data_IF_518097920848
#
_entry.id   IF_518097920848
#
_cell.length_a   1.000
_cell.length_b   1.000
_cell.length_c   1.000
_cell.angle_alpha   90.00
_cell.angle_beta   90.00
_cell.angle_gamma   90.00
#
_symmetry.space_group_name_H-M   'P 1'
#
loop_
_entity.id
_entity.type
_entity.pdbx_description
1 polymer ?
#
# COMPACT_ATOMS: atom_id res chain seq x y z
N UNK A 1 -23.50 -12.09 -16.42
CA UNK A 1 -24.04 -11.55 -14.72
C UNK A 1 -23.69 -10.20 -14.70
N UNK A 2 -24.18 -9.30 -15.62
CA UNK A 2 -24.21 -8.14 -15.16
C UNK A 2 -24.24 -7.29 -13.97
N UNK A 3 -23.64 -6.85 -13.01
CA UNK A 3 -24.31 -6.50 -11.79
C UNK A 3 -24.69 -4.56 -12.20
N UNK A 4 -25.27 -4.74 -11.73
CA UNK A 4 -26.61 -3.50 -11.72
C UNK A 4 -25.67 -2.56 -10.54
N UNK A 5 -24.38 -1.88 -10.32
CA UNK A 5 -23.82 -1.38 -9.75
C UNK A 5 -24.50 0.49 -9.97
N UNK A 6 -26.17 0.40 -10.42
CA UNK A 6 -26.59 1.66 -10.43
C UNK A 6 -27.06 2.15 -8.81
N UNK A 7 -26.38 3.53 -8.89
CA UNK A 7 -27.10 4.48 -7.83
C UNK A 7 -27.40 3.63 -6.42
N UNK A 8 -26.45 3.74 -6.00
CA UNK A 8 -26.46 4.42 -4.38
C UNK A 8 -25.94 5.71 -4.40
N UNK A 9 -26.47 6.83 -4.13
CA UNK A 9 -26.65 8.01 -3.54
C UNK A 9 -25.33 8.13 -2.67
N UNK A 10 -23.70 8.02 -2.84
CA UNK A 10 -23.02 8.37 -1.56
C UNK A 10 -23.03 9.61 -0.96
N UNK A 11 -23.13 9.99 -0.20
CA UNK A 11 -23.27 11.56 0.38
C UNK A 11 -21.76 12.30 0.59
N UNK A 12 -20.80 11.39 0.31
CA UNK A 12 -19.27 11.23 0.58
C UNK A 12 -18.77 11.49 -1.06
N UNK A 13 -18.73 13.07 -1.37
CA UNK A 13 -17.68 13.26 -2.37
C UNK A 13 -16.75 13.94 -2.37
N UNK A 14 -16.00 13.20 -2.42
CA UNK A 14 -14.29 13.73 -1.76
C UNK A 14 -13.40 14.83 -3.31
N UNK A 15 -13.57 15.71 -2.91
CA UNK A 15 -12.97 16.74 -3.91
C UNK A 15 -11.57 16.42 -4.30
N UNK A 16 -10.83 15.78 -5.11
CA UNK A 16 -9.83 15.18 -5.41
C UNK A 16 -8.96 16.86 -5.67
N UNK A 17 -7.90 17.55 -4.88
CA UNK A 17 -7.56 18.22 -5.36
C UNK A 17 -6.80 18.90 -6.95
N UNK A 18 -6.87 17.41 -7.56
CA UNK A 18 -6.12 17.29 -9.22
C UNK A 18 -7.93 17.55 -9.78
N UNK A 19 -8.41 18.19 -9.86
CA UNK A 19 -9.87 18.67 -10.72
C UNK A 19 -10.49 17.25 -10.89
N UNK A 20 -10.77 16.42 -10.31
CA UNK A 20 -11.51 15.15 -10.69
C UNK A 20 -12.46 14.69 -9.46
N UNK A 21 -13.63 14.55 -9.50
CA UNK A 21 -14.45 14.12 -8.60
C UNK A 21 -14.78 12.70 -8.61
N UNK A 22 -13.88 12.21 -7.15
CA UNK A 22 -13.56 10.40 -7.20
C UNK A 22 -14.97 10.19 -6.49
N UNK A 23 -15.86 9.41 -6.92
CA UNK A 23 -17.21 9.05 -6.16
C UNK A 23 -16.32 7.97 -4.88
N UNK A 24 -16.35 7.86 -3.29
CA UNK A 24 -16.13 7.34 -2.79
C UNK A 24 -17.44 7.03 -2.21
N UNK A 25 -18.05 5.34 -2.39
CA UNK A 25 -19.02 4.59 -2.09
C UNK A 25 -18.48 4.18 -0.34
N UNK A 26 -19.60 4.16 0.29
CA UNK A 26 -19.66 3.79 1.68
C UNK A 26 -18.69 1.85 1.66
N UNK A 27 -19.10 1.34 0.73
CA UNK A 27 -18.22 -0.04 0.53
C UNK A 27 -16.59 0.47 0.46
N UNK A 28 -16.25 0.97 -0.71
CA UNK A 28 -14.68 1.72 -0.81
C UNK A 28 -14.38 2.07 0.37
N UNK A 29 -15.01 3.16 0.88
CA UNK A 29 -14.59 3.66 2.23
C UNK A 29 -14.08 2.35 3.36
N UNK A 30 -15.28 1.63 3.65
CA UNK A 30 -15.15 0.44 4.45
C UNK A 30 -14.17 -0.46 4.01
N UNK A 31 -13.67 -1.17 2.89
CA UNK A 31 -12.78 -1.72 2.62
C UNK A 31 -11.15 -0.71 2.66
N UNK A 32 -11.22 -0.09 2.41
CA UNK A 32 -10.11 1.30 2.49
C UNK A 32 -9.65 1.33 4.20
N UNK A 33 -10.32 1.37 5.08
CA UNK A 33 -10.29 1.25 6.08
C UNK A 33 -9.78 -0.18 6.74
N UNK A 34 -10.55 -1.10 6.26
CA UNK A 34 -9.83 -2.33 6.92
C UNK A 34 -8.81 -2.96 6.22
N UNK A 35 -8.38 -2.36 4.93
CA UNK A 35 -6.94 -2.35 4.57
C UNK A 35 -5.98 -1.62 5.26
N UNK A 36 -6.58 -0.61 5.86
CA UNK A 36 -5.55 0.28 6.69
C UNK A 36 -5.14 -0.24 7.66
N UNK A 37 -6.35 -0.63 8.44
CA UNK A 37 -5.91 -1.57 9.95
C UNK A 37 -5.07 -2.88 10.00
N UNK A 38 -6.26 -3.51 8.68
CA UNK A 38 -4.55 -4.63 8.59
C UNK A 38 -3.35 -4.43 8.26
N UNK A 39 -2.93 -3.25 7.49
CA UNK A 39 -1.09 -3.08 6.90
C UNK A 39 -0.74 -2.66 8.50
N UNK A 40 -1.72 -1.57 9.75
CA UNK A 40 -1.20 -1.78 10.70
C UNK A 40 -0.49 -2.34 11.33
N UNK A 41 -1.89 -3.17 11.67
CA UNK A 41 -1.71 -5.16 12.07
C UNK A 41 -0.15 -5.34 11.77
N UNK A 42 -0.43 -5.82 10.29
CA UNK A 42 1.14 -6.30 9.77
C UNK A 42 2.26 -5.63 10.49
N UNK A 43 2.56 -4.27 10.38
CA UNK A 43 3.68 -3.31 10.52
C UNK A 43 3.94 -3.58 11.99
N UNK A 44 3.19 -3.73 13.19
CA UNK A 44 3.06 -3.90 14.42
C UNK A 44 3.64 -5.00 14.83
N UNK A 45 2.74 -6.00 13.90
CA UNK A 45 3.58 -7.54 14.37
C UNK A 45 4.60 -7.96 13.95
N UNK A 46 4.53 -7.48 13.06
CA UNK A 46 5.96 -7.64 12.25
C UNK A 46 7.45 -7.08 12.66
N UNK A 47 7.42 -5.95 13.76
CA UNK A 47 8.35 -4.80 14.45
C UNK A 47 8.22 -5.85 15.73
N UNK A 48 7.22 -6.61 16.01
CA UNK A 48 7.34 -7.60 17.60
C UNK A 48 8.43 -9.00 17.42
N UNK A 49 8.45 -9.70 15.97
CA UNK A 49 9.17 -10.68 15.91
C UNK A 49 10.46 -10.15 15.77
N UNK A 50 11.34 -10.59 16.76
CA UNK A 50 12.76 -10.61 17.19
C UNK A 50 13.42 -10.56 15.92
N UNK A 51 13.61 -10.97 14.67
CA UNK A 51 14.73 -11.18 13.65
C UNK A 51 13.91 -11.21 12.29
N UNK A 52 14.61 -10.74 11.05
CA UNK A 52 13.72 -10.82 9.70
C UNK A 52 13.86 -12.34 9.46
N UNK A 53 12.91 -13.70 9.46
CA UNK A 53 12.41 -14.53 9.23
C UNK A 53 11.56 -14.70 7.87
N UNK A 54 12.48 -14.36 6.61
CA UNK A 54 12.34 -14.97 5.20
C UNK A 54 11.14 -16.13 5.24
N UNK A 55 11.47 -17.44 6.31
CA UNK A 55 10.10 -18.07 5.74
C UNK A 55 8.93 -17.87 6.55
N UNK A 56 8.88 -16.99 7.65
CA UNK A 56 7.24 -16.44 7.87
C UNK A 56 6.92 -15.62 6.76
N UNK A 57 7.97 -14.80 6.06
CA UNK A 57 7.31 -14.08 5.21
C UNK A 57 6.79 -15.20 3.89
N UNK A 58 7.28 -16.06 3.54
CA UNK A 58 6.69 -16.95 2.73
C UNK A 58 6.32 -17.42 2.85
N UNK A 59 5.67 -17.97 4.29
CA UNK A 59 4.48 -18.63 4.76
C UNK A 59 3.43 -17.60 4.61
N UNK A 60 3.04 -16.41 4.91
CA UNK A 60 2.40 -15.24 4.94
C UNK A 60 2.03 -15.02 2.88
N UNK A 61 3.29 -15.12 2.69
CA UNK A 61 2.42 -15.47 1.46
C UNK A 61 1.74 -16.38 0.75
N UNK A 62 2.30 -17.43 1.28
CA UNK A 62 1.56 -18.61 0.79
C UNK A 62 -0.33 -18.84 1.81
N UNK A 63 0.34 -18.16 2.47
CA UNK A 63 -1.48 -18.03 3.23
C UNK A 63 -2.12 -17.04 2.72
N UNK A 64 -1.54 -16.00 2.18
CA UNK A 64 -2.47 -14.88 1.11
C UNK A 64 -2.81 -15.49 0.19
N UNK A 65 -2.00 -16.46 -0.95
CA UNK A 65 -2.12 -16.88 -2.02
C UNK A 65 -3.17 -17.40 -2.15
N UNK A 66 -3.52 -18.09 -1.25
CA UNK A 66 -4.35 -19.60 -0.83
C UNK A 66 -5.52 -18.90 -0.64
N UNK A 67 -5.93 -18.06 0.16
CA UNK A 67 -7.15 -16.38 0.38
C UNK A 67 -7.71 -15.72 -0.64
N UNK A 68 -6.56 -15.25 -1.41
CA UNK A 68 -6.95 -14.78 -2.61
C UNK A 68 -7.37 -15.70 -4.11
N UNK A 69 -6.74 -16.83 -4.09
CA UNK A 69 -6.53 -18.28 -5.05
C UNK A 69 -8.10 -18.06 -6.01
N UNK A 70 -9.23 -18.43 -4.49
CA UNK A 70 -10.94 -18.29 -5.60
C UNK A 70 -11.24 -17.09 -5.89
N UNK A 71 -10.53 -16.35 -5.58
CA UNK A 71 -11.34 -14.24 -5.75
C UNK A 71 -10.34 -14.38 -7.53
N UNK A 72 -8.96 -15.10 -7.44
CA UNK A 72 -8.46 -14.78 -8.93
C UNK A 72 -8.57 -15.93 -9.47
N UNK A 73 -9.05 -16.80 -9.23
CA UNK A 73 -9.32 -18.09 -10.41
C UNK A 73 -9.94 -18.06 -11.65
N UNK A 74 -11.03 -17.34 -11.40
CA UNK A 74 -12.00 -16.71 -12.51
C UNK A 74 -11.82 -15.57 -13.42
N UNK A 75 -10.94 -14.98 -13.24
CA UNK A 75 -9.45 -13.89 -13.91
C UNK A 75 -8.51 -14.34 -14.57
N UNK A 76 -8.11 -15.50 -14.00
CA UNK A 76 -6.63 -16.04 -14.60
C UNK A 76 -6.58 -16.03 -16.04
N UNK A 77 -5.63 -14.85 -16.98
CA UNK A 77 -5.53 -14.56 -18.34
C UNK A 77 -5.39 -15.85 -18.66
N UNK A 78 -5.09 -15.96 -19.87
CA UNK A 78 -4.42 -17.43 -20.23
C UNK A 78 -2.86 -16.96 -20.52
N UNK A 79 -1.89 -17.67 -20.21
CA UNK A 79 -0.99 -18.36 -19.49
C UNK A 79 0.28 -18.72 -20.59
N UNK A 80 0.16 -17.57 -21.36
CA UNK A 80 1.15 -17.36 -22.21
C UNK A 80 3.13 -17.60 -21.54
N UNK A 81 4.11 -18.02 -21.98
CA UNK A 81 5.48 -17.81 -21.28
C UNK A 81 5.38 -16.45 -21.65
N UNK A 82 5.41 -15.78 -21.82
CA UNK A 82 5.52 -13.87 -22.32
C UNK A 82 4.99 -13.65 -20.54
N UNK A 83 3.52 -13.80 -20.72
CA UNK A 83 2.41 -13.32 -19.57
C UNK A 83 3.28 -13.92 -18.05
N UNK A 84 3.31 -15.19 -18.00
CA UNK A 84 3.95 -15.76 -17.08
C UNK A 84 5.22 -14.94 -16.78
N UNK A 85 6.43 -15.06 -17.74
CA UNK A 85 7.92 -14.01 -17.11
C UNK A 85 7.39 -12.96 -16.66
N UNK A 86 6.02 -12.20 -17.13
CA UNK A 86 6.47 -10.53 -16.81
C UNK A 86 5.75 -11.08 -15.39
N UNK A 87 4.86 -11.81 -15.10
CA UNK A 87 4.24 -11.90 -13.75
C UNK A 87 5.04 -11.99 -12.85
N UNK A 88 5.94 -13.22 -12.95
CA UNK A 88 7.13 -13.68 -12.09
C UNK A 88 7.73 -12.19 -11.76
N UNK A 89 8.14 -11.77 -13.01
CA UNK A 89 9.20 -11.00 -12.57
C UNK A 89 8.91 -9.52 -12.06
N UNK A 90 7.64 -9.11 -12.07
CA UNK A 90 6.89 -8.22 -11.12
C UNK A 90 6.45 -8.70 -9.88
N UNK A 91 6.41 -9.99 -9.87
CA UNK A 91 5.97 -11.21 -8.06
C UNK A 91 7.47 -10.71 -7.12
N UNK A 92 8.45 -11.09 -8.11
CA UNK A 92 9.64 -10.60 -7.54
C UNK A 92 10.36 -9.76 -6.75
N UNK A 93 9.99 -8.67 -8.24
CA UNK A 93 11.15 -7.28 -7.90
C UNK A 93 9.59 -6.75 -7.33
N UNK A 94 8.35 -6.86 -7.37
CA UNK A 94 7.68 -5.78 -6.94
C UNK A 94 6.69 -6.15 -5.54
N UNK A 95 7.05 -7.73 -5.08
CA UNK A 95 6.50 -8.00 -4.22
C UNK A 95 7.37 -8.93 -3.08
N UNK A 96 8.37 -9.80 -3.76
CA UNK A 96 9.21 -10.76 -2.94
C UNK A 96 10.53 -9.53 -2.47
N UNK A 97 11.11 -9.13 -3.17
CA UNK A 97 12.12 -7.79 -2.88
C UNK A 97 12.01 -6.91 -2.02
N UNK A 98 10.72 -5.99 -2.88
CA UNK A 98 10.28 -4.99 -1.56
C UNK A 98 10.06 -5.91 -0.33
N UNK A 99 9.32 -6.18 0.06
CA UNK A 99 9.11 -6.58 1.41
C UNK A 99 9.60 -7.39 2.30
N UNK A 100 10.88 -8.09 1.49
CA UNK A 100 11.73 -8.53 2.34
C UNK A 100 12.71 -7.12 2.63
N UNK A 101 13.04 -5.82 1.77
CA UNK A 101 13.65 -5.12 1.97
C UNK A 101 13.02 -4.49 3.51
N UNK A 102 11.68 -4.18 3.34
CA UNK A 102 10.53 -3.94 4.41
C UNK A 102 10.80 -4.12 5.62
N UNK A 103 10.57 -5.56 5.65
CA UNK A 103 11.23 -6.48 6.83
C UNK A 103 12.63 -6.11 7.54
N UNK A 104 13.85 -5.75 6.33
CA UNK A 104 14.64 -5.55 7.05
C UNK A 104 14.91 -4.23 7.07
N UNK A 105 14.37 -3.07 6.95
CA UNK A 105 14.06 -1.84 7.59
C UNK A 105 13.18 -1.67 8.47
N UNK A 106 12.07 -2.61 8.95
CA UNK A 106 11.96 -2.10 9.77
C UNK A 106 12.33 -2.77 11.20
N UNK A 107 12.98 -3.76 10.99
CA UNK A 107 14.32 -4.71 12.10
C UNK A 107 15.25 -3.63 12.39
N UNK A 108 16.08 -3.02 11.20
CA UNK A 108 16.96 -1.91 11.03
C UNK A 108 16.94 -0.69 11.89
N UNK A 109 16.00 -0.52 11.45
CA UNK A 109 15.69 1.11 11.84
C UNK A 109 14.62 1.44 12.88
N UNK A 110 13.56 -0.10 13.21
CA UNK A 110 12.50 0.84 14.16
C UNK A 110 11.26 1.24 13.09
N UNK A 111 9.95 0.63 13.78
CA UNK A 111 8.81 1.04 13.33
C UNK A 111 8.55 2.64 12.71
N UNK A 112 9.09 3.47 13.69
CA UNK A 112 9.01 4.86 13.20
C UNK A 112 9.52 5.37 12.03
N UNK A 113 10.86 5.39 12.05
CA UNK A 113 12.05 5.64 11.13
C UNK A 113 11.57 4.59 9.57
N UNK A 114 10.77 3.64 9.59
CA UNK A 114 10.92 2.66 8.16
C UNK A 114 8.97 3.57 8.13
N UNK A 115 8.16 3.76 8.86
CA UNK A 115 6.96 4.55 8.53
C UNK A 115 7.32 5.79 7.67
N UNK A 116 8.45 6.96 8.32
CA UNK A 116 8.70 7.77 7.63
C UNK A 116 9.28 7.67 6.64
N UNK A 117 10.37 6.78 5.87
CA UNK A 117 10.55 6.30 4.55
C UNK A 117 9.16 5.48 3.79
N UNK A 118 8.28 4.89 4.43
CA UNK A 118 6.78 4.74 3.74
C UNK A 118 6.28 5.84 3.59
N UNK A 119 6.23 6.98 4.18
CA UNK A 119 5.53 8.25 3.83
C UNK A 119 6.13 9.28 2.63
N UNK A 120 7.44 8.66 2.15
CA UNK A 120 8.18 9.17 0.95
C UNK A 120 7.82 8.39 -0.47
N UNK A 121 7.28 6.90 0.20
CA UNK A 121 6.52 5.94 -1.23
C UNK A 121 6.15 7.37 -2.62
N UNK A 122 4.97 8.07 -1.92
CA UNK A 122 4.35 8.13 -3.41
C UNK A 122 5.12 9.54 -3.88
N UNK A 123 6.47 9.59 -3.48
CA UNK A 123 7.19 10.65 -4.19
C UNK A 123 8.36 9.79 -5.45
N UNK A 124 8.68 8.59 -4.45
CA UNK A 124 8.99 7.40 -5.39
C UNK A 124 8.55 6.70 -6.20
N UNK A 125 7.40 6.09 -6.47
CA UNK A 125 6.11 6.17 -7.02
C UNK A 125 5.73 6.66 -8.14
N UNK A 126 5.42 8.16 -8.34
CA UNK A 126 5.20 9.24 -9.13
C UNK A 126 6.87 9.66 -10.17
N UNK A 127 7.72 9.36 -9.17
CA UNK A 127 9.04 9.59 -10.17
C UNK A 127 9.08 8.29 -11.25
N UNK A 128 8.99 7.35 -10.56
CA UNK A 128 8.96 5.98 -11.14
C UNK A 128 8.13 5.83 -12.35
N UNK A 129 6.44 6.03 -11.87
CA UNK A 129 5.88 6.09 -13.29
C UNK A 129 6.07 7.75 -14.07
N UNK A 130 6.66 8.65 -14.20
CA UNK A 130 7.12 9.88 -15.10
C UNK A 130 8.17 8.93 -15.92
N UNK A 131 9.52 8.54 -14.99
CA UNK A 131 10.67 8.12 -15.67
C UNK A 131 9.88 6.12 -16.90
N UNK A 132 9.30 5.75 -15.86
CA UNK A 132 9.21 4.45 -16.73
C UNK A 132 8.08 4.15 -17.44
N UNK A 133 6.79 4.83 -17.36
CA UNK A 133 5.31 5.02 -17.89
C UNK A 133 5.61 6.06 -18.61
N UNK A 134 6.23 6.83 -18.64
CA UNK A 134 6.24 8.55 -19.46
C UNK A 134 4.71 9.26 -19.21
N UNK A 135 4.61 9.19 -17.68
CA UNK A 135 3.64 9.70 -16.77
C UNK A 135 3.24 11.29 -16.66
N UNK A 136 2.32 12.07 -17.53
CA UNK A 136 2.33 13.39 -17.02
C UNK A 136 1.99 13.73 -15.59
N UNK A 137 2.11 14.35 -14.61
CA UNK A 137 2.01 14.91 -13.07
C UNK A 137 1.74 15.95 -13.30
N UNK A 138 0.16 16.54 -13.12
CA UNK A 138 -0.16 17.94 -12.89
C UNK A 138 0.67 18.35 -11.88
N UNK A 139 0.88 19.65 -11.60
CA UNK A 139 1.30 21.08 -10.65
C UNK A 139 0.27 20.13 -9.26
N UNK A 140 -1.21 20.31 -9.44
CA UNK A 140 -1.78 19.42 -8.22
C UNK A 140 -1.22 18.13 -7.59
N UNK A 141 -0.76 17.26 -8.57
CA UNK A 141 -0.83 16.10 -8.48
C UNK A 141 0.40 16.08 -7.16
N UNK A 142 1.57 17.06 -7.75
CA UNK A 142 2.59 16.92 -7.03
C UNK A 142 2.68 17.98 -5.21
N UNK A 143 1.51 18.65 -5.38
CA UNK A 143 0.88 19.83 -4.53
C UNK A 143 0.79 18.46 -3.30
N UNK A 144 -0.37 17.95 -3.98
CA UNK A 144 -1.20 16.71 -3.14
C UNK A 144 -0.03 15.78 -2.86
N UNK A 145 0.79 15.18 -3.57
CA UNK A 145 1.77 14.27 -2.97
C UNK A 145 2.87 15.18 -1.72
N UNK A 146 3.25 16.41 -1.73
CA UNK A 146 3.84 17.11 -0.94
C UNK A 146 2.78 17.20 0.14
N UNK A 147 1.88 17.11 0.24
CA UNK A 147 0.78 17.78 1.55
C UNK A 147 0.78 16.38 2.35
N UNK A 148 0.77 15.40 1.31
CA UNK A 148 0.68 13.86 1.93
C UNK A 148 2.24 13.14 2.87
N UNK A 149 3.02 13.44 2.49
CA UNK A 149 4.65 13.15 2.55
C UNK A 149 4.77 14.19 3.95
N UNK A 150 4.15 15.59 3.74
CA UNK A 150 4.31 16.16 5.54
C UNK A 150 3.80 15.79 6.68
N UNK A 151 2.27 15.27 5.93
CA UNK A 151 1.53 14.79 6.72
C UNK A 151 2.01 13.73 7.75
N UNK A 152 2.69 13.19 6.93
CA UNK A 152 3.26 11.20 7.54
C UNK A 152 4.48 11.71 8.44
N UNK A 153 5.35 12.57 7.87
CA UNK A 153 6.68 13.02 8.82
C UNK A 153 5.83 13.64 9.84
N UNK A 154 4.74 14.66 10.09
CA UNK A 154 4.35 15.16 11.07
C UNK A 154 3.54 14.17 12.16
N UNK A 155 2.98 13.03 11.69
CA UNK A 155 2.66 12.13 12.58
C UNK A 155 3.53 11.50 13.38
N UNK A 156 4.66 10.99 12.34
CA UNK A 156 5.91 10.40 12.77
C UNK A 156 6.52 11.00 13.41
N UNK A 157 6.82 12.14 14.07
CA UNK A 157 6.79 13.71 15.16
C UNK A 157 6.12 13.44 15.93
N UNK A 158 4.82 13.51 15.86
CA UNK A 158 3.97 13.73 17.40
C UNK A 158 3.68 12.98 18.32
N UNK A 159 4.05 11.66 18.27
CA UNK A 159 4.74 10.91 19.75
C UNK A 159 5.90 11.43 20.18
N UNK A 160 5.92 12.35 20.75
CA UNK A 160 6.46 12.43 22.41
C UNK A 160 5.51 11.67 23.40
N UNK A 161 6.07 10.55 23.69
CA UNK A 161 5.53 9.96 25.09
C UNK A 161 4.89 10.79 26.26
N UNK A 162 3.49 10.63 26.83
CA UNK A 162 3.42 10.98 27.81
C UNK A 162 4.25 10.24 28.74
N UNK A 163 5.78 11.56 29.11
CA UNK A 163 6.20 11.52 30.38
C UNK A 163 5.55 11.37 31.40
N UNK A 164 5.80 10.56 32.38
CA UNK A 164 5.46 10.10 33.77
C UNK A 164 3.72 11.11 34.14
N UNK A 165 3.31 10.14 34.04
CA UNK A 165 2.37 10.01 35.58
C UNK A 165 2.64 8.62 36.52
N UNK A 166 3.13 9.17 37.59
CA UNK A 166 3.29 8.04 38.66
C UNK A 166 2.79 6.97 38.49
#
# INVERSE_FOLDING_TARGET
MRATWRRAASPWRVVALGGGTVQVTSAGLASGLVTAAAFAAYVLLQARTGSPDLSRLALAFVVATLVDLPLILPAVPDLSATVTCRVLASALVGVAAAYSLDAFAIHRLGARQAGVLLALDPAVGALSGRLVLGQSLTTMTWAGMGLVMTAGVLAAGSDSSPAAAE
#
